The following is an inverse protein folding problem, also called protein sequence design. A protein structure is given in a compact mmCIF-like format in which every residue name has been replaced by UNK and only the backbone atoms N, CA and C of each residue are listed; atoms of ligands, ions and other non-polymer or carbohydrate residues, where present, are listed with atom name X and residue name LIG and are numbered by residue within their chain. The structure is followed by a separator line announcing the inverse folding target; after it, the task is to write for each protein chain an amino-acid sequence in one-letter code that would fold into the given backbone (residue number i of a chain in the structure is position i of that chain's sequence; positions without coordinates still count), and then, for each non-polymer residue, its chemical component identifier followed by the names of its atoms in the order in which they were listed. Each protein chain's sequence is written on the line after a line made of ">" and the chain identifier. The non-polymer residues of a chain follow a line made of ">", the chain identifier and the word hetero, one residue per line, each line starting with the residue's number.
data_IF_673244533692
#
_entry.id   IF_673244533692
#
_cell.length_a   1.000
_cell.length_b   1.000
_cell.length_c   1.000
_cell.angle_alpha   90.00
_cell.angle_beta   90.00
_cell.angle_gamma   90.00
#
_symmetry.space_group_name_H-M   'P 1'
#
loop_
_entity.id
_entity.type
_entity.pdbx_description
1 polymer ?
#
# COMPACT_ATOMS: atom_id res chain seq x y z
N UNK A 1 22.92 14.84 -12.31
CA UNK A 1 23.40 14.01 -11.14
C UNK A 1 24.88 13.46 -11.18
N UNK A 2 25.34 14.15 -10.03
CA UNK A 2 26.60 13.75 -10.15
C UNK A 2 27.19 12.14 -9.78
N UNK A 3 28.31 11.82 -10.35
CA UNK A 3 29.14 10.39 -10.34
C UNK A 3 28.75 9.64 -8.76
N UNK A 4 29.13 10.59 -7.84
CA UNK A 4 28.65 10.10 -6.64
C UNK A 4 27.52 9.90 -6.23
N UNK A 5 26.88 10.26 -6.36
CA UNK A 5 24.97 10.27 -6.31
C UNK A 5 24.86 8.85 -6.97
N UNK A 6 25.44 8.76 -8.38
CA UNK A 6 24.83 7.69 -8.89
C UNK A 6 25.38 6.19 -8.42
N UNK A 7 27.08 6.31 -8.22
CA UNK A 7 26.88 5.15 -7.21
C UNK A 7 26.67 4.91 -6.19
N UNK A 8 26.15 5.88 -5.37
CA UNK A 8 25.02 5.81 -4.00
C UNK A 8 24.06 5.22 -4.52
N UNK A 9 23.17 5.01 -5.25
CA UNK A 9 21.97 4.65 -5.81
C UNK A 9 22.56 3.31 -6.61
N UNK A 10 23.30 3.27 -7.08
CA UNK A 10 23.99 1.95 -7.30
C UNK A 10 23.96 0.88 -6.13
N UNK A 11 24.55 1.17 -4.86
CA UNK A 11 24.36 0.68 -3.54
C UNK A 11 23.09 -0.11 -3.09
N UNK A 12 21.87 0.22 -3.72
CA UNK A 12 20.80 0.15 -3.17
C UNK A 12 19.85 -0.39 -4.21
N UNK A 13 20.64 -0.76 -5.08
CA UNK A 13 19.75 -1.68 -6.62
C UNK A 13 19.26 -0.67 -6.88
N UNK A 14 19.10 0.88 -7.25
CA UNK A 14 18.82 1.89 -8.41
C UNK A 14 20.02 2.34 -9.31
N UNK A 15 20.81 1.97 -9.55
CA UNK A 15 22.24 2.24 -10.22
C UNK A 15 21.73 1.78 -11.49
N UNK A 16 21.09 0.49 -12.10
CA UNK A 16 20.50 0.53 -13.18
C UNK A 16 19.69 1.48 -14.50
N UNK A 17 20.28 2.16 -16.00
CA UNK A 17 19.89 3.17 -16.54
C UNK A 17 18.26 2.37 -16.85
N UNK A 18 17.29 2.89 -16.64
CA UNK A 18 15.94 2.90 -16.88
C UNK A 18 15.34 2.78 -15.67
N UNK A 19 15.63 1.94 -14.80
CA UNK A 19 15.20 2.27 -13.34
C UNK A 19 14.92 3.40 -13.11
N UNK A 20 14.96 4.46 -12.92
CA UNK A 20 14.54 5.92 -12.85
C UNK A 20 13.63 6.07 -13.41
N UNK A 21 13.14 5.74 -14.44
CA UNK A 21 12.32 6.20 -15.46
C UNK A 21 10.60 5.83 -14.77
N UNK A 22 11.02 4.37 -14.13
CA UNK A 22 9.54 3.82 -13.62
C UNK A 22 9.11 4.45 -12.48
N UNK A 23 10.20 5.69 -11.91
CA UNK A 23 9.80 6.29 -10.74
C UNK A 23 9.67 7.69 -10.64
N UNK A 24 7.95 7.96 -10.27
CA UNK A 24 7.62 9.16 -11.01
C UNK A 24 7.94 10.62 -9.71
N UNK A 25 8.98 10.28 -9.26
CA UNK A 25 9.59 11.00 -7.68
C UNK A 25 10.85 11.16 -7.74
N UNK A 26 11.54 12.59 -7.64
CA UNK A 26 12.97 12.86 -7.73
C UNK A 26 13.97 11.49 -6.79
N UNK A 27 14.64 10.89 -7.54
CA UNK A 27 15.79 9.73 -6.94
C UNK A 27 16.51 10.19 -5.84
N UNK A 28 17.22 11.53 -6.21
CA UNK A 28 17.66 12.40 -4.65
C UNK A 28 16.88 12.09 -3.09
N UNK A 29 15.48 11.92 -3.28
CA UNK A 29 14.72 11.13 -1.81
C UNK A 29 15.24 10.33 -1.65
N UNK A 30 15.57 9.04 -2.22
CA UNK A 30 16.31 7.82 -1.76
C UNK A 30 17.93 7.75 -0.97
N UNK A 31 18.38 9.03 -1.95
CA UNK A 31 19.88 9.08 -0.89
C UNK A 31 19.70 9.43 0.47
N UNK A 32 18.60 10.27 0.69
CA UNK A 32 17.94 10.54 2.66
C UNK A 32 17.87 8.79 3.19
N UNK A 33 17.21 8.02 2.42
CA UNK A 33 17.22 6.50 2.95
C UNK A 33 18.51 5.55 2.62
N UNK A 34 18.55 5.81 2.43
CA UNK A 34 20.22 4.72 2.20
C UNK A 34 20.73 3.84 3.32
N UNK A 35 20.68 4.10 4.62
CA UNK A 35 20.89 3.59 5.94
C UNK A 35 19.66 2.59 5.81
N UNK A 36 18.81 3.17 5.40
CA UNK A 36 17.29 1.82 5.70
C UNK A 36 17.39 0.98 4.52
N UNK A 37 17.78 1.79 2.86
CA UNK A 37 17.71 0.86 2.05
C UNK A 37 18.57 -0.21 1.74
N UNK A 38 19.83 -0.14 2.45
CA UNK A 38 20.71 -0.93 2.28
C UNK A 38 20.33 -2.15 3.31
N UNK A 39 19.28 -2.24 3.90
CA UNK A 39 19.02 -3.75 4.84
C UNK A 39 18.27 -4.46 3.78
N UNK A 40 18.02 -6.07 4.34
CA UNK A 40 17.41 -6.63 2.97
C UNK A 40 16.44 -7.17 3.36
N UNK A 41 16.20 -6.73 5.01
CA UNK A 41 14.70 -6.74 5.67
C UNK A 41 13.92 -5.43 5.46
N UNK A 42 13.07 -5.61 5.05
CA UNK A 42 12.10 -4.28 5.11
C UNK A 42 10.83 -4.15 6.64
N UNK A 43 11.64 -3.26 7.38
CA UNK A 43 11.17 -3.36 8.72
C UNK A 43 9.79 -2.35 8.66
N UNK A 44 9.26 -1.86 10.08
CA UNK A 44 8.29 -1.11 9.97
C UNK A 44 9.09 0.29 10.62
N UNK A 45 10.39 0.31 11.06
CA UNK A 45 11.33 1.66 10.91
C UNK A 45 11.65 2.32 10.06
N UNK A 46 11.84 1.12 8.84
CA UNK A 46 11.89 1.80 7.41
C UNK A 46 10.71 2.86 6.81
N UNK A 47 9.96 2.08 7.54
CA UNK A 47 8.07 2.69 6.43
C UNK A 47 8.36 3.95 7.66
N UNK A 48 8.28 3.91 8.97
CA UNK A 48 8.21 5.28 9.20
C UNK A 48 9.37 6.66 8.78
N UNK A 49 10.41 5.97 8.56
CA UNK A 49 11.45 6.94 8.23
C UNK A 49 11.04 7.33 6.66
N UNK A 50 10.51 6.57 5.86
CA UNK A 50 9.87 7.04 4.67
C UNK A 50 8.66 8.51 4.83
N UNK A 51 8.09 8.02 5.57
CA UNK A 51 6.74 8.86 6.31
C UNK A 51 7.45 10.26 6.93
N UNK A 52 8.40 10.04 7.65
CA UNK A 52 8.98 11.29 8.19
C UNK A 52 9.89 12.08 7.77
N UNK A 53 10.23 11.46 6.23
CA UNK A 53 11.13 11.93 5.39
C UNK A 53 9.89 13.05 4.70
N UNK A 54 9.47 12.26 4.01
CA UNK A 54 8.19 13.52 3.77
C UNK A 54 7.15 14.99 4.45
N UNK A 55 6.73 13.72 5.73
CA UNK A 55 5.82 14.97 6.12
C UNK A 55 6.34 15.10 7.81
N UNK A 56 7.42 15.56 8.22
CA UNK A 56 8.02 15.80 9.13
C UNK A 56 7.21 15.92 10.76
N UNK A 57 5.63 16.05 10.24
CA UNK A 57 5.08 16.78 11.71
C UNK A 57 4.13 14.99 11.69
N UNK A 58 3.78 14.30 10.62
CA UNK A 58 3.55 13.44 10.80
C UNK A 58 3.70 12.03 11.25
N UNK A 59 3.22 11.51 12.13
CA UNK A 59 3.09 10.10 12.58
C UNK A 59 3.03 8.87 11.91
N UNK A 60 3.36 7.81 12.12
CA UNK A 60 3.24 6.60 11.38
C UNK A 60 3.23 5.39 12.00
N UNK A 61 2.43 4.57 12.56
CA UNK A 61 2.24 3.46 13.33
C UNK A 61 1.66 2.30 12.10
N UNK A 62 3.43 1.56 12.03
CA UNK A 62 3.00 0.29 11.17
C UNK A 62 2.35 -0.88 11.96
N UNK A 63 1.30 -1.51 12.02
CA UNK A 63 0.61 -2.54 12.34
C UNK A 63 0.75 -4.10 11.22
N UNK A 64 1.66 -4.92 11.61
CA UNK A 64 1.58 -6.11 11.25
C UNK A 64 0.40 -7.12 10.56
N UNK A 65 0.36 -8.00 10.06
CA UNK A 65 -0.52 -8.80 9.97
C UNK A 65 -1.89 -8.26 9.98
N UNK A 66 -2.02 -7.16 9.23
CA UNK A 66 -3.72 -6.66 8.71
C UNK A 66 -4.18 -7.68 8.09
N UNK A 67 -5.22 -8.34 8.55
CA UNK A 67 -6.25 -9.01 7.88
C UNK A 67 -6.75 -8.74 6.22
N UNK A 68 -7.13 -9.77 4.84
CA UNK A 68 -7.28 -9.14 3.93
C UNK A 68 -8.00 -10.84 3.81
N UNK A 69 -9.60 -9.99 3.32
CA UNK A 69 -10.24 -11.40 2.24
C UNK A 69 -9.66 -11.62 1.15
N UNK A 70 -9.10 -12.53 0.63
CA UNK A 70 -8.71 -13.45 -0.84
C UNK A 70 -9.87 -13.96 -1.26
N UNK A 71 -10.28 -14.25 -2.36
CA UNK A 71 -11.46 -14.55 -2.96
C UNK A 71 -10.75 -16.00 -3.37
N UNK A 72 -11.12 -17.23 -3.63
CA UNK A 72 -10.29 -18.31 -3.86
C UNK A 72 -11.35 -18.45 -5.22
N UNK A 73 -10.25 -18.86 -6.17
CA UNK A 73 -10.33 -19.47 -7.45
C UNK A 73 -11.37 -20.54 -7.94
N UNK A 74 -11.06 -21.18 -6.77
CA UNK A 74 -11.47 -22.77 -6.78
C UNK A 74 -12.03 -23.03 -5.47
N UNK A 75 -12.96 -23.05 -4.99
CA UNK A 75 -13.38 -23.22 -3.24
C UNK A 75 -13.79 -24.79 -3.75
N UNK A 76 -12.82 -24.99 -2.50
CA UNK A 76 -13.18 -26.51 -1.71
C UNK A 76 -14.68 -26.98 -1.51
N UNK A 77 -14.87 -28.55 -2.33
CA UNK A 77 -16.24 -28.84 -2.36
C UNK A 77 -15.94 -30.76 -1.67
N UNK A 78 -17.30 -30.56 -0.72
CA UNK A 78 -17.37 -31.84 -0.01
C UNK A 78 -18.23 -33.23 -0.93
N UNK A 79 -17.53 -33.06 -2.04
CA UNK A 79 -17.96 -34.26 -3.01
C UNK A 79 -17.10 -35.19 -2.91
N UNK A 80 -17.96 -36.46 -3.29
CA UNK A 80 -17.08 -37.87 -3.83
C UNK A 80 -16.25 -37.38 -5.01
N UNK A 81 -16.77 -36.35 -5.92
CA UNK A 81 -16.06 -36.06 -7.13
C UNK A 81 -15.05 -34.96 -7.19
N UNK A 82 -15.08 -34.61 -6.12
CA UNK A 82 -14.16 -33.46 -5.45
C UNK A 82 -13.09 -33.93 -4.09
N UNK A 83 -12.28 -35.14 -3.83
CA UNK A 83 -12.10 -35.33 -2.85
C UNK A 83 -11.04 -33.92 -1.74
N UNK A 84 -10.78 -33.34 -0.87
CA UNK A 84 -10.45 -32.63 -0.39
C UNK A 84 -9.23 -33.21 0.81
N UNK A 85 -7.94 -33.23 0.58
CA UNK A 85 -6.66 -33.18 1.16
C UNK A 85 -6.25 -32.17 2.50
N UNK A 86 -6.70 -33.00 3.43
CA UNK A 86 -6.57 -31.98 4.67
C UNK A 86 -5.19 -31.50 4.81
N UNK A 87 -4.05 -32.04 4.29
CA UNK A 87 -2.99 -31.40 4.53
C UNK A 87 -2.81 -30.04 4.21
N UNK A 88 -3.25 -29.73 2.82
CA UNK A 88 -3.13 -28.33 2.18
C UNK A 88 -4.17 -27.48 2.57
N UNK A 89 -4.58 -27.80 3.98
CA UNK A 89 -5.23 -26.48 4.60
C UNK A 89 -6.34 -26.10 3.92
N UNK A 90 -6.94 -26.99 3.06
CA UNK A 90 -8.21 -26.18 2.23
C UNK A 90 -9.42 -25.58 2.91
N UNK A 91 -9.73 -24.24 2.18
CA UNK A 91 -10.68 -23.84 2.90
C UNK A 91 -12.09 -24.17 2.23
N UNK A 92 -13.13 -23.93 3.20
CA UNK A 92 -14.47 -23.80 2.46
C UNK A 92 -14.75 -22.64 2.69
N UNK A 93 -15.40 -22.47 0.92
CA UNK A 93 -16.14 -21.68 0.68
C UNK A 93 -15.49 -20.65 -0.15
N UNK A 94 -16.41 -19.43 -0.87
CA UNK A 94 -15.47 -18.72 -1.84
C UNK A 94 -14.32 -17.49 -1.17
N UNK A 95 -13.96 -17.96 -0.03
CA UNK A 95 -13.14 -16.37 0.60
C UNK A 95 -12.50 -16.78 1.67
N UNK A 96 -11.22 -16.64 1.31
CA UNK A 96 -10.12 -17.04 2.49
C UNK A 96 -9.20 -15.94 3.14
N UNK A 97 -9.13 -16.00 4.64
CA UNK A 97 -8.24 -14.83 5.47
C UNK A 97 -6.87 -15.17 5.08
N UNK A 98 -6.41 -13.71 4.37
CA UNK A 98 -4.31 -13.82 4.94
C UNK A 98 -4.38 -12.35 5.23
N UNK A 99 -3.34 -12.88 6.39
CA UNK A 99 -2.88 -12.13 7.80
C UNK A 99 -1.00 -12.28 7.66
N UNK A 100 -0.43 -12.35 6.03
CA UNK A 100 0.83 -12.56 5.97
C UNK A 100 1.24 -11.66 4.76
N UNK A 101 0.11 -11.26 3.94
CA UNK A 101 0.76 -10.34 2.70
C UNK A 101 0.39 -8.67 2.88
N UNK A 102 -0.30 -8.31 4.06
CA UNK A 102 -0.76 -7.06 3.86
C UNK A 102 -0.71 -6.83 5.62
N UNK A 103 0.30 -5.43 5.71
CA UNK A 103 0.13 -4.65 6.48
C UNK A 103 -0.63 -3.35 6.92
N UNK A 104 -1.63 -2.77 7.87
CA UNK A 104 -1.71 -1.84 7.95
C UNK A 104 -0.80 -0.34 8.27
N UNK A 105 -1.12 0.74 7.73
CA UNK A 105 -0.38 1.91 8.37
C UNK A 105 -0.65 2.79 8.44
N UNK A 106 -1.02 3.42 9.89
CA UNK A 106 -1.56 4.48 10.26
C UNK A 106 -0.90 5.71 10.59
N UNK A 107 -1.25 6.64 9.72
CA UNK A 107 -1.13 7.88 9.77
C UNK A 107 -1.49 9.02 10.47
N UNK A 108 -0.87 9.84 11.40
CA UNK A 108 -1.88 10.80 12.08
C UNK A 108 -0.57 12.29 12.01
N UNK A 109 -1.65 13.31 11.74
CA UNK A 109 -1.46 14.47 11.56
C UNK A 109 -2.10 15.61 11.98
N UNK A 110 -1.32 16.52 12.72
CA UNK A 110 -2.68 17.91 13.22
C UNK A 110 -2.44 18.74 12.33
N UNK A 111 -1.48 18.96 11.51
CA UNK A 111 -0.75 20.25 10.36
C UNK A 111 -1.36 20.47 8.89
N UNK A 112 -2.01 21.38 8.74
CA UNK A 112 -2.91 21.51 7.77
C UNK A 112 -2.98 21.46 6.36
N UNK A 113 -1.22 21.84 6.33
CA UNK A 113 -0.54 21.77 5.31
C UNK A 113 -0.33 20.31 5.05
N UNK A 114 0.25 19.01 6.05
CA UNK A 114 0.01 17.76 5.61
C UNK A 114 -0.89 17.07 5.34
N UNK A 115 -2.16 17.53 6.18
CA UNK A 115 -3.30 16.53 6.17
C UNK A 115 -3.80 17.27 4.57
N UNK A 116 -3.58 18.05 4.14
CA UNK A 116 -3.91 18.63 2.55
C UNK A 116 -2.95 17.59 1.16
N UNK A 117 -2.15 17.69 1.95
CA UNK A 117 -0.80 16.63 1.04
C UNK A 117 -1.17 15.25 1.33
N UNK A 118 -1.56 14.43 2.24
CA UNK A 118 -2.46 13.44 2.28
C UNK A 118 -3.75 12.63 1.91
N UNK A 119 -4.46 13.67 1.47
CA UNK A 119 -5.97 13.38 0.91
C UNK A 119 -5.74 13.01 -0.89
N UNK A 120 -6.47 11.74 -0.60
CA UNK A 120 -6.61 11.46 -1.83
C UNK A 120 -6.19 12.56 -3.28
N UNK A 121 -5.24 12.86 -4.01
CA UNK A 121 -4.63 13.64 -5.01
C UNK A 121 -3.71 14.69 -4.31
N UNK A 122 -3.50 14.48 -3.58
CA UNK A 122 -2.05 15.15 -2.83
C UNK A 122 -1.05 14.34 -3.10
N UNK A 123 0.05 15.55 -3.29
CA UNK A 123 1.44 15.26 -3.72
C UNK A 123 2.22 14.22 -2.63
N UNK A 124 2.27 14.65 -0.80
CA UNK A 124 2.60 13.77 -0.33
C UNK A 124 2.08 11.95 -0.29
N UNK A 125 0.75 11.65 -0.79
CA UNK A 125 0.15 10.63 -0.68
C UNK A 125 0.68 9.77 -2.10
N UNK A 126 0.82 10.43 -3.16
CA UNK A 126 1.09 10.13 -4.44
C UNK A 126 3.04 9.55 -4.00
N UNK A 127 3.33 10.90 -3.09
CA UNK A 127 5.13 10.54 -3.34
C UNK A 127 5.36 8.86 -2.39
N UNK A 128 4.78 8.92 -0.90
CA UNK A 128 4.17 8.05 -0.10
C UNK A 128 4.33 6.52 -0.85
N UNK A 129 3.02 7.21 -1.98
CA UNK A 129 3.29 5.13 -2.56
C UNK A 129 4.22 5.08 -3.88
N UNK A 130 5.06 6.00 -4.40
CA UNK A 130 6.06 5.78 -4.84
C UNK A 130 7.15 5.04 -4.21
N UNK A 131 7.42 5.72 -2.92
CA UNK A 131 8.68 5.46 -2.07
C UNK A 131 8.28 3.83 -2.01
N UNK A 132 6.95 4.07 -1.02
CA UNK A 132 6.96 2.37 -0.75
C UNK A 132 6.87 1.12 -1.77
N UNK A 133 6.64 1.76 -3.41
CA UNK A 133 7.05 1.00 -4.51
C UNK A 133 8.60 0.63 -4.56
N UNK A 134 9.36 1.31 -4.13
CA UNK A 134 10.77 1.13 -4.23
C UNK A 134 11.16 0.11 -3.17
N UNK A 135 10.57 0.75 -1.63
CA UNK A 135 10.67 -0.23 -0.61
C UNK A 135 10.22 -1.48 -0.68
N UNK A 136 9.11 -1.60 -0.52
CA UNK A 136 8.40 -2.72 -0.42
C UNK A 136 8.31 -3.64 -1.72
N UNK A 137 8.31 -2.84 -2.72
CA UNK A 137 8.50 -3.44 -3.85
C UNK A 137 7.03 -4.34 -4.20
N UNK A 138 6.92 -5.32 -4.59
CA UNK A 138 6.02 -6.59 -5.18
C UNK A 138 5.86 -7.74 -3.78
N UNK A 139 6.51 -7.46 -2.98
CA UNK A 139 6.42 -8.81 -1.97
C UNK A 139 5.04 -8.31 -0.88
N UNK A 140 4.75 -7.40 -0.95
CA UNK A 140 4.21 -6.70 0.29
C UNK A 140 2.86 -5.76 -0.05
N UNK A 141 2.07 -5.65 0.30
CA UNK A 141 0.52 -5.29 0.29
C UNK A 141 0.70 -4.20 1.49
N UNK A 142 0.36 -2.62 1.49
CA UNK A 142 -0.43 -1.88 2.78
C UNK A 142 -1.17 -1.18 2.10
N UNK A 143 -2.36 -1.57 3.44
CA UNK A 143 -3.52 -0.65 3.64
C UNK A 143 -3.14 0.89 4.34
N UNK A 144 -3.51 1.88 3.56
CA UNK A 144 -3.10 3.16 4.44
C UNK A 144 -4.35 3.57 5.13
N UNK A 145 -4.15 4.27 5.97
CA UNK A 145 -5.34 5.09 7.07
C UNK A 145 -4.71 6.44 7.32
N UNK A 146 -5.19 7.79 7.52
CA UNK A 146 -4.92 8.24 8.04
C UNK A 146 -5.93 9.14 8.94
N UNK A 147 -5.43 8.99 10.12
CA UNK A 147 -6.65 10.01 11.09
C UNK A 147 -5.84 11.55 11.41
N UNK A 148 -7.22 12.15 11.49
CA UNK A 148 -7.22 13.89 11.43
C UNK A 148 -8.10 14.45 12.18
N UNK A 149 -7.65 15.34 12.93
CA UNK A 149 -8.75 16.51 13.49
C UNK A 149 -10.03 16.95 12.39
N UNK A 150 -11.32 16.43 13.08
CA UNK A 150 -12.26 17.48 11.60
C UNK A 150 -12.38 18.38 11.28
N UNK A 151 -11.52 19.21 12.03
CA UNK A 151 -11.10 20.63 11.61
C UNK A 151 -10.23 20.87 10.69
N UNK A 152 -9.56 19.99 10.29
CA UNK A 152 -8.78 19.80 8.91
C UNK A 152 -8.96 19.44 7.94
N UNK A 153 -10.19 18.70 7.56
CA UNK A 153 -11.01 18.05 6.62
C UNK A 153 -11.79 18.94 5.77
N UNK A 154 -11.55 18.89 4.42
CA UNK A 154 -12.40 19.85 3.38
C UNK A 154 -13.55 19.52 3.31
N UNK A 155 -14.61 20.41 3.66
CA UNK A 155 -15.76 20.27 3.53
C UNK A 155 -16.40 19.44 2.06
N UNK A 156 -17.00 18.22 2.45
CA UNK A 156 -17.66 17.55 1.23
C UNK A 156 -18.44 18.40 0.85
N UNK A 157 -18.14 18.98 -0.42
CA UNK A 157 -19.37 19.63 -1.27
C UNK A 157 -18.97 19.09 -2.20
N UNK A 158 -20.42 19.14 -2.72
CA UNK A 158 -21.04 18.40 -4.39
C UNK A 158 -20.93 19.83 -5.07
N UNK A 159 -19.71 18.81 -5.95
CA UNK A 159 -18.97 19.47 -7.48
C UNK A 159 -17.18 18.96 -7.48
N UNK A 160 -17.02 19.93 -8.52
CA UNK A 160 -15.65 19.32 -9.46
C UNK A 160 -14.26 18.42 -8.33
N UNK A 161 -14.59 18.83 -6.85
CA UNK A 161 -13.56 17.93 -5.68
C UNK A 161 -13.67 16.23 -6.10
N UNK A 162 -12.86 15.87 -6.06
CA UNK A 162 -12.86 14.13 -6.28
C UNK A 162 -12.82 13.61 -5.05
N UNK A 163 -14.04 14.44 -4.13
CA UNK A 163 -14.16 13.63 -2.91
C UNK A 163 -14.82 12.19 -2.99
N UNK A 164 -13.88 10.98 -2.75
CA UNK A 164 -14.27 9.81 -3.34
C UNK A 164 -15.26 9.58 -1.87
N UNK A 165 -16.71 9.44 -2.29
CA UNK A 165 -18.09 9.55 -0.92
C UNK A 165 -17.65 8.27 0.36
N UNK A 166 -17.23 7.22 -0.21
CA UNK A 166 -16.40 6.57 0.77
C UNK A 166 -15.28 6.32 1.46
N UNK A 167 -14.36 7.52 1.17
CA UNK A 167 -13.35 7.15 1.86
C UNK A 167 -13.12 9.10 2.63
N UNK A 168 -13.56 9.73 1.77
CA UNK A 168 -13.29 11.16 2.44
C UNK A 168 -14.29 12.39 2.70
N UNK A 169 -15.63 11.65 2.52
CA UNK A 169 -17.00 12.14 2.35
C UNK A 169 -17.45 12.08 3.82
N UNK A 170 -17.11 13.33 4.73
CA UNK A 170 -17.73 13.26 6.12
C UNK A 170 -18.65 14.18 5.69
N UNK A 171 -19.74 13.98 5.98
CA UNK A 171 -20.99 14.71 5.98
C UNK A 171 -20.99 15.38 7.09
N UNK A 172 -21.02 16.45 7.36
CA UNK A 172 -20.87 17.45 8.86
C UNK A 172 -22.85 17.72 9.50
N UNK A 173 -22.68 16.63 10.21
CA UNK A 173 -24.16 16.25 10.70
C UNK A 173 -24.80 17.77 11.11
N UNK A 174 -24.36 18.46 11.52
CA UNK A 174 -24.77 20.06 12.49
C UNK A 174 -23.70 20.94 12.28
N UNK A 175 -24.41 21.82 12.29
CA UNK A 175 -23.72 23.92 11.59
C UNK A 175 -23.45 24.31 13.22
N UNK A 176 -23.66 23.65 14.47
CA UNK A 176 -23.55 24.29 15.08
C UNK A 176 -22.78 23.92 17.12
N UNK A 177 -21.66 23.24 16.33
CA UNK A 177 -20.47 22.51 17.09
C UNK A 177 -19.34 22.29 16.84
N UNK A 178 -17.99 23.20 17.16
CA UNK A 178 -16.91 22.45 16.82
C UNK A 178 -16.69 20.86 17.84
N UNK A 179 -16.73 20.02 16.79
CA UNK A 179 -16.41 18.68 17.41
C UNK A 179 -15.24 18.16 17.19
N UNK A 180 -14.69 18.41 18.61
CA UNK A 180 -12.85 18.18 18.98
C UNK A 180 -13.17 16.79 18.84
N UNK A 181 -13.30 15.99 17.37
CA UNK A 181 -13.12 14.64 17.37
C UNK A 181 -12.09 14.69 16.23
N UNK A 182 -11.49 13.06 16.00
CA UNK A 182 -10.40 12.86 15.43
C UNK A 182 -11.39 12.10 14.40
N UNK A 183 -10.84 11.91 12.90
CA UNK A 183 -11.42 11.17 11.70
C UNK A 183 -10.40 10.42 11.37
N UNK A 184 -11.28 8.83 11.20
CA UNK A 184 -10.12 8.04 10.31
C UNK A 184 -10.22 8.26 9.28
N UNK A 185 -9.52 8.52 8.00
CA UNK A 185 -10.10 8.33 7.01
C UNK A 185 -9.43 7.08 5.53
N UNK A 186 -9.66 6.70 4.95
CA UNK A 186 -9.06 5.76 4.10
C UNK A 186 -8.35 6.26 2.45
N UNK A 187 -7.36 6.47 3.37
CA UNK A 187 -6.01 6.77 2.13
C UNK A 187 -6.11 5.93 0.53
N UNK A 188 -6.25 4.35 1.34
CA UNK A 188 -6.17 3.40 -0.16
C UNK A 188 -5.14 2.06 0.40
N UNK A 189 -5.22 1.28 -0.52
CA UNK A 189 -3.61 0.22 -0.74
C UNK A 189 -3.31 0.31 -1.60
N UNK A 190 -1.56 0.70 -1.31
CA UNK A 190 -0.61 0.02 -2.00
C UNK A 190 -0.45 -1.08 -2.77
N UNK A 191 -0.46 -1.50 -3.68
CA UNK A 191 -0.40 -2.73 -3.98
C UNK A 191 0.60 -2.80 -5.45
N UNK A 192 1.91 -3.69 -5.28
CA UNK A 192 3.14 -3.58 -6.07
C UNK A 192 2.34 -4.28 -7.26
N UNK A 193 1.89 -5.53 -7.90
CA UNK A 193 1.12 -5.80 -8.52
C UNK A 193 -0.03 -5.54 -8.40
N UNK A 194 -0.88 -5.15 -9.61
CA UNK A 194 -2.13 -5.59 -9.75
C UNK A 194 -2.43 -6.85 -9.81
N UNK A 195 -3.74 -7.83 -9.67
CA UNK A 195 -3.99 -9.00 -9.69
C UNK A 195 -4.30 -8.92 -11.10
N UNK A 196 -3.79 -9.59 -11.99
CA UNK A 196 -4.57 -9.41 -13.35
C UNK A 196 -5.70 -10.20 -13.51
N UNK A 197 -6.69 -9.86 -14.12
CA UNK A 197 -7.88 -10.42 -14.36
C UNK A 197 -7.67 -11.12 -15.51
N UNK A 198 -6.81 -10.80 -16.09
CA UNK A 198 -6.42 -11.93 -17.17
C UNK A 198 -5.98 -13.30 -17.43
N UNK A 199 -7.17 -14.56 -17.13
CA UNK A 199 -6.24 -15.51 -17.70
C UNK A 199 -6.80 -15.70 -19.05
N UNK A 200 -5.38 -15.61 -19.42
CA UNK A 200 -5.27 -15.96 -20.60
C UNK A 200 -4.85 -17.63 -20.18
N UNK A 201 -5.86 -18.16 -21.21
CA UNK A 201 -5.81 -19.70 -21.53
C UNK A 201 -4.56 -19.87 -21.69
N UNK A 202 -3.72 -20.44 -20.49
CA UNK A 202 -2.43 -21.41 -20.98
C UNK A 202 -3.03 -22.57 -21.90
N UNK A 203 -2.65 -22.36 -23.28
CA UNK A 203 -2.97 -23.80 -24.07
C UNK A 203 -2.27 -24.93 -23.50
N UNK A 204 -2.90 -25.82 -23.38
CA UNK A 204 -2.19 -27.02 -22.43
C UNK A 204 -0.53 -27.34 -22.30
N UNK A 205 -0.17 -27.73 -21.09
CA UNK A 205 1.19 -27.90 -20.85
C UNK A 205 1.03 -29.44 -21.06
N UNK A 206 1.08 -29.83 -21.84
CA UNK A 206 1.34 -31.32 -22.01
C UNK A 206 2.44 -32.13 -21.17
N UNK A 207 2.07 -32.42 -19.61
CA UNK A 207 2.71 -33.26 -19.21
C UNK A 207 3.27 -35.12 -19.81
N UNK A 208 4.69 -34.28 -20.78
CA UNK A 208 5.30 -35.57 -21.03
C UNK A 208 5.38 -36.28 -19.98
N UNK A 209 4.91 -36.91 -19.43
CA UNK A 209 5.52 -38.13 -18.75
C UNK A 209 6.45 -38.95 -19.39
N UNK A 210 7.39 -39.11 -18.31
CA UNK A 210 8.68 -40.05 -18.97
C UNK A 210 8.19 -41.24 -17.81
N UNK A 211 8.37 -41.95 -18.34
CA UNK A 211 7.99 -43.60 -17.55
C UNK A 211 9.31 -44.17 -17.15
N UNK A 212 9.50 -44.43 -16.30
CA UNK A 212 10.72 -45.66 -15.68
C UNK A 212 10.03 -46.90 -16.02
#
# INVERSE_FOLDING_TARGET
>A
MDNISRCLLGLIGLGIPGSENHIATPVSRFLALLSVMRLPTRTAEGITALVRLLAPQTQATVIPHDPQQIVLPEPAGLSKRSRICLKTRALLGNTGTDVNSQLLMKLYTEDDGEARGWLPGGQLHTDLLVLLRVYLGWRYQARLQLTLPVSLLPPAQLGNQRVQVSRTGVLRASFAAPVAGTVTVSLGRYQGLMPTSSTRDRESVTHVSYTL
#
